data_IF_200879070995
#
_entry.id   IF_200879070995
#
_cell.length_a   1.000
_cell.length_b   1.000
_cell.length_c   1.000
_cell.angle_alpha   90.00
_cell.angle_beta   90.00
_cell.angle_gamma   90.00
#
_symmetry.space_group_name_H-M   'P 1'
#
loop_
_entity.id
_entity.type
_entity.pdbx_description
1 polymer ?
#
# COMPACT_ATOMS: atom_id res chain seq x y z
N UNK A 1 -1.08 16.08 -12.75
CA UNK A 1 -2.33 15.31 -12.60
C UNK A 1 -3.46 16.17 -12.41
N UNK A 2 -4.16 16.15 -13.64
CA UNK A 2 -5.43 17.58 -13.47
C UNK A 2 -6.85 16.80 -12.84
N UNK A 3 -6.95 16.54 -10.96
CA UNK A 3 -7.94 15.79 -10.62
C UNK A 3 -8.99 16.47 -10.32
N UNK A 4 -8.26 17.67 -10.02
CA UNK A 4 -9.77 18.41 -9.32
C UNK A 4 -11.48 18.65 -10.56
N UNK A 5 -12.52 18.48 -9.53
CA UNK A 5 -13.61 18.86 -10.45
C UNK A 5 -14.48 17.37 -10.88
N UNK A 6 -13.31 16.38 -10.40
CA UNK A 6 -13.89 14.87 -10.93
C UNK A 6 -14.59 14.23 -9.57
N UNK A 7 -15.16 13.08 -9.92
CA UNK A 7 -16.13 12.66 -9.72
C UNK A 7 -15.22 11.86 -7.86
N UNK A 8 -15.83 11.62 -6.78
CA UNK A 8 -15.28 11.27 -5.76
C UNK A 8 -16.00 10.15 -5.19
N UNK A 9 -15.52 9.30 -4.24
CA UNK A 9 -15.97 7.93 -3.99
C UNK A 9 -16.49 8.45 -2.90
N UNK A 10 -18.00 7.33 -2.74
CA UNK A 10 -18.19 7.55 -1.45
C UNK A 10 -17.71 6.61 -0.14
N UNK A 11 -16.97 5.52 -0.65
CA UNK A 11 -16.17 4.63 -0.04
C UNK A 11 -14.66 4.98 0.97
N UNK A 12 -15.11 6.02 0.86
CA UNK A 12 -14.08 6.99 2.11
C UNK A 12 -14.38 7.13 3.48
N UNK A 13 -13.51 6.16 4.65
CA UNK A 13 -13.68 6.15 5.86
C UNK A 13 -12.89 7.16 6.71
N UNK A 14 -13.20 8.65 7.21
CA UNK A 14 -12.06 9.28 7.94
C UNK A 14 -11.95 9.08 9.41
N UNK A 15 -11.11 8.52 9.79
CA UNK A 15 -10.69 7.98 11.18
C UNK A 15 -9.49 8.94 11.66
N UNK A 16 -9.58 9.60 11.15
CA UNK A 16 -8.26 10.88 11.76
C UNK A 16 -8.36 11.46 12.90
N UNK A 17 -9.83 11.72 13.40
CA UNK A 17 -10.23 12.24 14.14
C UNK A 17 -10.91 11.25 14.83
N UNK A 18 -10.51 10.32 15.25
CA UNK A 18 -10.74 9.02 16.27
C UNK A 18 -9.21 8.99 16.76
N UNK A 19 -9.41 10.06 17.63
CA UNK A 19 -8.62 10.25 19.06
C UNK A 19 -8.58 8.89 19.70
N UNK A 20 -7.93 8.00 19.64
CA UNK A 20 -8.18 7.02 20.67
C UNK A 20 -8.11 7.25 22.05
N UNK A 21 -9.26 7.25 22.55
CA UNK A 21 -9.96 7.66 23.59
C UNK A 21 -9.02 6.62 25.16
N UNK A 22 -7.97 7.44 25.39
CA UNK A 22 -6.75 7.09 26.38
C UNK A 22 -5.79 7.84 26.98
N UNK A 23 -6.06 8.19 27.77
CA UNK A 23 -4.79 9.10 28.02
C UNK A 23 -4.36 8.45 28.58
N UNK A 24 -2.47 7.78 28.70
CA UNK A 24 -1.39 7.41 29.52
C UNK A 24 -0.13 7.97 28.81
N UNK A 25 0.34 8.57 28.97
CA UNK A 25 1.51 9.61 28.38
C UNK A 25 2.56 8.20 28.16
N UNK A 26 3.70 8.72 26.93
CA UNK A 26 4.75 8.13 27.23
C UNK A 26 5.52 9.23 26.89
N UNK A 27 6.08 9.22 28.24
CA UNK A 27 7.49 9.84 28.67
C UNK A 27 8.36 9.10 28.07
N UNK A 28 9.60 9.60 27.69
CA UNK A 28 10.91 8.64 27.38
C UNK A 28 11.04 8.42 25.68
N UNK A 29 12.23 9.79 25.32
CA UNK A 29 12.79 9.94 24.27
C UNK A 29 13.96 8.35 23.78
N UNK A 30 14.32 8.06 22.85
CA UNK A 30 15.43 7.28 22.01
C UNK A 30 15.00 7.53 20.27
N UNK A 31 15.59 8.29 20.26
CA UNK A 31 15.16 8.09 18.60
C UNK A 31 16.28 7.42 18.01
N UNK A 32 15.13 6.03 17.29
CA UNK A 32 15.50 5.32 16.69
C UNK A 32 15.02 5.51 15.51
N UNK A 33 15.80 5.61 14.32
CA UNK A 33 15.75 6.43 12.85
C UNK A 33 13.99 5.48 12.05
N UNK A 34 13.68 6.15 12.05
CA UNK A 34 12.07 6.09 11.04
C UNK A 34 12.52 5.65 9.96
N UNK A 35 13.35 5.28 9.20
CA UNK A 35 13.67 4.30 7.90
C UNK A 35 14.25 2.86 8.31
N UNK A 36 14.90 2.62 9.67
CA UNK A 36 15.15 1.07 10.00
C UNK A 36 13.64 0.67 10.06
N UNK A 37 12.52 1.07 10.85
CA UNK A 37 11.93 0.33 11.41
C UNK A 37 10.50 0.25 10.08
N UNK A 38 10.31 1.35 9.51
CA UNK A 38 9.61 1.22 8.01
C UNK A 38 9.77 -0.11 7.56
N UNK A 39 11.27 -0.31 7.38
CA UNK A 39 11.23 -1.23 6.22
C UNK A 39 11.19 -3.00 7.36
N UNK A 40 11.60 -2.94 8.76
CA UNK A 40 11.57 -3.77 9.71
C UNK A 40 10.02 -4.49 9.87
N UNK A 41 9.04 -3.39 9.67
CA UNK A 41 7.64 -3.93 10.40
C UNK A 41 6.86 -4.14 8.60
N UNK A 42 7.30 -3.88 7.78
CA UNK A 42 6.38 -4.20 6.23
C UNK A 42 6.58 -5.38 6.22
N UNK A 43 8.14 -5.85 6.26
CA UNK A 43 8.54 -7.17 6.43
C UNK A 43 7.67 -8.19 7.33
N UNK A 44 7.85 -7.29 8.49
CA UNK A 44 6.61 -8.61 9.77
C UNK A 44 5.55 -8.61 9.22
N UNK A 45 4.91 -8.08 8.48
CA UNK A 45 3.89 -8.02 7.99
C UNK A 45 3.25 -9.34 6.94
N UNK A 46 4.50 -9.34 5.94
CA UNK A 46 4.58 -10.26 4.65
C UNK A 46 5.10 -12.04 5.58
N UNK A 47 5.45 -11.39 6.85
CA UNK A 47 6.38 -13.00 7.40
C UNK A 47 5.56 -13.40 8.51
N UNK A 48 4.19 -13.03 8.57
CA UNK A 48 2.88 -13.54 9.71
C UNK A 48 3.98 -13.49 11.14
N UNK A 49 4.56 -12.59 11.43
CA UNK A 49 5.16 -12.47 12.91
C UNK A 49 4.63 -11.59 13.44
N UNK A 50 4.20 -12.39 14.29
CA UNK A 50 3.02 -11.40 15.17
C UNK A 50 4.13 -10.67 15.72
N UNK A 51 3.57 -8.68 15.65
CA UNK A 51 4.03 -7.71 15.55
C UNK A 51 4.38 -7.42 17.24
N UNK A 52 3.51 -8.19 18.49
CA UNK A 52 4.06 -8.17 19.47
C UNK A 52 5.21 -9.13 19.81
N UNK A 53 5.51 -9.71 19.24
CA UNK A 53 7.10 -11.14 18.96
C UNK A 53 8.00 -9.92 18.52
N UNK A 54 7.93 -8.91 17.52
CA UNK A 54 9.00 -8.12 17.19
C UNK A 54 9.23 -7.23 18.20
N UNK A 55 8.30 -6.88 18.45
CA UNK A 55 8.20 -5.60 19.47
C UNK A 55 8.63 -6.15 21.22
N UNK A 56 8.15 -7.54 21.19
CA UNK A 56 9.31 -8.15 22.31
C UNK A 56 10.67 -8.64 22.65
N UNK A 57 10.79 -8.68 21.05
CA UNK A 57 12.73 -8.92 20.90
C UNK A 57 13.34 -7.60 20.97
N UNK A 58 12.44 -6.68 20.30
CA UNK A 58 13.71 -5.51 20.17
C UNK A 58 12.87 -4.55 21.87
N UNK A 59 12.42 -4.71 22.75
CA UNK A 59 12.08 -4.49 24.16
C UNK A 59 12.49 -5.20 24.86
N UNK A 60 12.75 -6.29 25.10
CA UNK A 60 13.41 -6.78 25.57
C UNK A 60 12.56 -7.44 26.82
N UNK A 61 12.22 -8.35 26.13
CA UNK A 61 10.99 -9.66 27.11
C UNK A 61 9.99 -9.20 28.47
N UNK A 62 9.08 -8.64 27.61
CA UNK A 62 8.18 -8.18 29.13
C UNK A 62 6.73 -7.95 28.76
N UNK A 63 5.83 -9.09 29.19
CA UNK A 63 4.28 -9.17 28.09
C UNK A 63 3.35 -8.49 29.29
N UNK A 64 2.97 -7.05 28.61
CA UNK A 64 1.74 -6.79 29.07
C UNK A 64 0.51 -6.37 28.30
N UNK A 65 -0.69 -7.40 28.39
CA UNK A 65 -1.30 -7.59 27.59
C UNK A 65 -2.58 -6.41 27.53
N UNK A 66 -2.60 -5.88 26.66
CA UNK A 66 -3.62 -4.73 26.13
C UNK A 66 -4.75 -5.04 25.91
N UNK A 67 -6.07 -5.31 26.20
CA UNK A 67 -7.29 -5.48 26.27
C UNK A 67 -7.77 -4.35 25.32
N UNK A 68 -7.99 -4.42 24.15
CA UNK A 68 -9.22 -3.38 23.53
C UNK A 68 -10.20 -4.09 23.70
N UNK A 69 -10.76 -2.90 23.95
CA UNK A 69 -12.54 -2.69 23.94
C UNK A 69 -12.88 -2.85 22.56
N UNK A 70 -13.43 -3.70 22.10
CA UNK A 70 -14.05 -3.56 20.74
C UNK A 70 -15.56 -2.55 20.91
N UNK A 71 -15.57 -1.22 20.41
CA UNK A 71 -16.34 -0.37 20.61
C UNK A 71 -17.20 -0.06 19.75
N UNK A 72 -18.28 -0.22 19.15
CA UNK A 72 -19.19 -1.15 18.24
C UNK A 72 -19.67 -0.11 17.55
N UNK A 73 -18.74 0.62 16.51
CA UNK A 73 -18.50 1.38 15.70
C UNK A 73 -19.87 1.71 14.46
N UNK A 74 -20.47 2.82 14.64
CA UNK A 74 -21.31 3.35 13.49
C UNK A 74 -20.95 3.71 12.42
N UNK A 75 -21.48 3.79 11.31
CA UNK A 75 -20.93 4.21 10.05
C UNK A 75 -19.67 5.20 10.06
N UNK A 76 -18.41 4.88 9.81
CA UNK A 76 -17.32 5.76 9.74
C UNK A 76 -17.90 7.16 9.00
N UNK A 77 -17.82 8.47 9.34
CA UNK A 77 -17.79 9.61 9.30
C UNK A 77 -16.82 9.54 7.55
N UNK A 78 -17.66 10.52 6.88
CA UNK A 78 -17.06 10.58 5.46
C UNK A 78 -15.83 12.32 5.99
N UNK A 79 -14.78 12.13 5.06
CA UNK A 79 -14.26 13.95 5.10
C UNK A 79 -14.64 14.95 4.82
N UNK A 80 -14.47 16.00 5.79
CA UNK A 80 -14.72 17.25 5.52
C UNK A 80 -14.71 17.26 4.02
N UNK A 81 -15.77 17.66 3.58
CA UNK A 81 -15.63 18.53 1.81
C UNK A 81 -14.93 19.65 1.86
N UNK A 82 -14.12 20.31 2.54
CA UNK A 82 -13.66 21.04 2.52
C UNK A 82 -11.50 20.67 2.50
N UNK A 83 -11.73 19.30 2.65
CA UNK A 83 -10.20 18.56 2.71
C UNK A 83 -9.83 18.59 1.55
N UNK A 84 -8.76 19.62 0.92
CA UNK A 84 -8.71 19.02 -0.54
C UNK A 84 -7.59 17.99 -0.47
N UNK A 85 -7.05 17.11 0.65
CA UNK A 85 -6.10 16.11 0.67
C UNK A 85 -7.03 14.54 0.38
N UNK A 86 -8.65 14.84 1.52
CA UNK A 86 -9.24 13.59 1.22
C UNK A 86 -9.97 13.77 -0.21
N UNK A 87 -10.24 14.82 -0.78
CA UNK A 87 -10.77 14.69 -1.84
C UNK A 87 -9.89 14.44 -3.07
N UNK A 88 -8.76 14.60 -3.07
CA UNK A 88 -7.57 13.99 -3.71
C UNK A 88 -7.88 12.55 -3.56
N UNK A 89 -7.54 11.58 -2.22
CA UNK A 89 -7.28 10.57 -2.51
C UNK A 89 -8.95 9.68 -2.71
N UNK A 90 -10.29 10.69 -2.35
CA UNK A 90 -11.67 10.18 -3.24
C UNK A 90 -11.36 10.09 -4.59
N UNK A 91 -10.83 10.79 -5.28
CA UNK A 91 -11.19 11.36 -6.56
C UNK A 91 -10.37 10.19 -7.19
N UNK A 92 -8.62 9.53 -6.60
CA UNK A 92 -8.31 8.78 -6.78
C UNK A 92 -8.77 7.35 -6.53
N UNK A 93 -9.34 7.05 -5.87
CA UNK A 93 -10.22 5.51 -5.62
C UNK A 93 -11.36 5.68 -6.70
N UNK A 94 -12.42 6.33 -6.60
CA UNK A 94 -13.38 6.95 -7.71
C UNK A 94 -12.80 6.25 -8.70
N UNK A 95 -11.61 6.61 -9.79
CA UNK A 95 -11.21 6.39 -10.82
C UNK A 95 -10.94 4.89 -10.33
N UNK A 96 -9.97 4.32 -9.21
CA UNK A 96 -9.59 3.05 -9.75
C UNK A 96 -10.78 1.96 -9.47
N UNK A 97 -12.02 2.23 -8.72
CA UNK A 97 -13.37 1.85 -9.06
C UNK A 97 -14.11 1.94 -10.32
N UNK A 98 -14.35 2.72 -11.00
CA UNK A 98 -14.49 2.94 -12.18
C UNK A 98 -14.05 1.81 -13.06
N UNK A 99 -12.73 2.04 -12.98
CA UNK A 99 -11.70 1.56 -13.91
C UNK A 99 -11.59 -0.52 -13.89
N UNK A 100 -11.29 -0.61 -12.55
CA UNK A 100 -11.50 -1.92 -11.69
C UNK A 100 -12.87 -2.67 -12.31
N UNK A 101 -14.24 -2.20 -11.97
CA UNK A 101 -15.54 -2.28 -12.86
C UNK A 101 -15.40 -2.82 -14.15
N UNK A 102 -14.90 -1.67 -15.07
CA UNK A 102 -14.95 -2.17 -15.92
C UNK A 102 -14.15 -2.91 -16.72
N UNK A 103 -12.66 -3.16 -16.18
CA UNK A 103 -12.04 -4.44 -16.51
C UNK A 103 -12.69 -5.97 -16.15
N UNK A 104 -13.44 -5.42 -15.15
CA UNK A 104 -13.96 -7.19 -14.43
C UNK A 104 -15.03 -7.56 -15.34
N UNK A 105 -16.35 -6.44 -15.78
CA UNK A 105 -17.01 -7.18 -16.62
C UNK A 105 -16.45 -7.11 -17.68
N UNK A 106 -16.01 -6.71 -18.40
CA UNK A 106 -15.27 -7.10 -19.71
C UNK A 106 -14.52 -8.63 -19.89
N UNK A 107 -13.95 -8.91 -18.22
CA UNK A 107 -13.45 -9.90 -18.29
C UNK A 107 -14.58 -11.30 -17.77
N UNK A 108 -15.92 -10.68 -17.74
CA UNK A 108 -17.00 -11.86 -17.30
C UNK A 108 -17.42 -11.94 -15.67
N UNK A 109 -16.36 -11.18 -14.88
CA UNK A 109 -16.35 -11.07 -13.26
C UNK A 109 -17.29 -10.03 -13.07
N UNK A 110 -17.69 -9.41 -11.38
CA UNK A 110 -18.05 -8.19 -11.17
C UNK A 110 -16.78 -7.88 -10.08
N UNK A 111 -16.45 -6.81 -9.89
CA UNK A 111 -15.61 -6.29 -9.27
C UNK A 111 -16.18 -5.27 -7.42
N UNK A 112 -15.50 -5.55 -6.46
CA UNK A 112 -16.39 -5.47 -5.60
C UNK A 112 -15.80 -4.11 -4.67
N UNK A 113 -15.56 -3.00 -5.10
CA UNK A 113 -14.67 -1.57 -4.46
C UNK A 113 -14.57 -1.42 -3.15
N UNK A 114 -13.04 -1.15 -2.97
CA UNK A 114 -12.71 -1.81 -1.66
C UNK A 114 -12.98 -0.73 -0.85
N UNK A 115 -13.10 -0.47 0.43
CA UNK A 115 -13.10 1.07 1.45
C UNK A 115 -11.87 1.34 1.40
N UNK A 116 -11.46 2.72 1.64
CA UNK A 116 -10.30 3.32 2.28
C UNK A 116 -10.62 3.96 3.41
N UNK A 117 -9.26 3.92 4.41
CA UNK A 117 -9.85 4.56 5.64
C UNK A 117 -8.88 5.11 5.61
N UNK A 118 -8.77 6.52 5.39
CA UNK A 118 -7.90 7.38 5.71
C UNK A 118 -8.04 7.37 7.90
N UNK A 119 -6.49 7.82 8.43
CA UNK A 119 -6.20 7.40 9.68
C UNK A 119 -5.14 8.18 10.00
N UNK A 120 -4.68 8.59 11.19
CA UNK A 120 -3.33 8.83 11.87
C UNK A 120 -2.83 8.14 12.77
N UNK A 121 -1.73 7.65 12.86
CA UNK A 121 -0.46 6.97 13.75
C UNK A 121 -1.18 5.53 13.68
N UNK A 122 -2.29 5.42 14.54
CA UNK A 122 -2.67 3.95 14.51
C UNK A 122 -3.92 4.30 13.84
N UNK A 123 -4.73 2.43 13.86
CA UNK A 123 -6.19 2.00 13.80
C UNK A 123 -5.89 0.88 13.49
N UNK A 124 -7.61 0.29 14.15
CA UNK A 124 -7.75 -1.01 14.19
C UNK A 124 -8.28 -1.62 12.99
N UNK A 125 -7.65 -2.70 12.45
CA UNK A 125 -7.78 -3.63 11.38
C UNK A 125 -7.92 -5.09 11.37
N UNK A 126 -8.90 -5.83 10.62
CA UNK A 126 -9.02 -7.15 10.31
C UNK A 126 -7.38 -7.95 10.46
N UNK A 127 -6.83 -7.26 10.02
CA UNK A 127 -5.19 -7.73 10.18
C UNK A 127 -4.48 -7.86 11.30
N UNK A 128 -5.19 -7.17 12.17
CA UNK A 128 -3.83 -6.63 13.46
C UNK A 128 -4.01 -4.95 13.58
N UNK A 129 -3.52 -4.43 14.73
CA UNK A 129 -3.42 -2.82 14.61
C UNK A 129 -2.37 -2.24 13.41
N UNK A 130 -2.99 -1.46 12.43
CA UNK A 130 -2.05 -0.59 11.29
C UNK A 130 -1.59 0.44 12.10
N UNK A 131 -0.14 0.71 11.61
CA UNK A 131 0.48 1.83 12.23
C UNK A 131 1.32 2.75 11.27
N UNK A 132 0.95 4.09 10.90
CA UNK A 132 1.66 4.86 10.44
C UNK A 132 3.17 4.93 9.73
N UNK A 133 3.48 4.59 10.46
CA UNK A 133 5.28 3.88 10.76
C UNK A 133 5.58 2.54 9.19
N UNK A 134 4.37 2.09 8.94
CA UNK A 134 4.04 1.17 8.22
C UNK A 134 4.13 1.64 6.58
N UNK A 135 3.64 2.94 6.62
CA UNK A 135 3.52 3.19 5.31
C UNK A 135 1.84 2.81 5.04
N UNK A 136 0.89 3.38 3.59
CA UNK A 136 -0.48 2.13 3.12
C UNK A 136 -0.23 1.37 2.96
N UNK A 137 -1.50 0.41 3.24
CA UNK A 137 -1.63 -0.91 3.22
C UNK A 137 -2.77 -1.55 2.97
N UNK A 138 -3.21 -2.47 2.47
CA UNK A 138 -4.41 -3.10 2.09
C UNK A 138 -4.73 -4.51 3.01
N UNK A 139 -5.73 -4.44 3.82
CA UNK A 139 -5.90 -5.32 4.46
C UNK A 139 -7.07 -6.95 3.65
N UNK A 140 -6.46 -7.30 3.63
CA UNK A 140 -7.74 -8.57 2.81
C UNK A 140 -8.25 -9.17 4.16
N UNK A 141 -8.77 -8.96 5.37
CA UNK A 141 -9.20 -9.56 6.01
C UNK A 141 -10.83 -8.62 6.38
N UNK A 142 -10.42 -7.63 6.20
CA UNK A 142 -11.46 -6.41 5.73
C UNK A 142 -11.99 -5.90 4.69
N UNK A 143 -11.25 -5.96 3.46
CA UNK A 143 -11.08 -5.93 2.33
C UNK A 143 -10.68 -3.73 1.97
N UNK A 144 -10.15 -3.39 3.04
CA UNK A 144 -9.85 -1.99 2.93
C UNK A 144 -8.29 -1.75 2.58
N UNK A 145 -8.32 -1.00 2.18
CA UNK A 145 -6.91 0.22 1.92
C UNK A 145 -7.04 1.65 3.09
N UNK A 146 -5.81 0.95 3.69
CA UNK A 146 -5.56 1.97 5.16
C UNK A 146 -4.47 3.00 4.04
N UNK A 147 -4.72 4.65 4.53
CA UNK A 147 -3.63 5.44 4.53
C UNK A 147 -3.76 6.39 5.70
N UNK A 148 -2.46 6.39 5.77
CA UNK A 148 -1.97 7.57 6.65
C UNK A 148 -1.18 9.02 5.46
N UNK A 149 -2.34 9.92 6.11
CA UNK A 149 -2.21 10.84 4.88
C UNK A 149 -0.67 12.10 5.64
N UNK A 150 -0.06 11.22 6.24
CA UNK A 150 1.49 12.12 6.79
C UNK A 150 2.60 11.15 6.01
N UNK A 151 2.55 10.17 5.35
CA UNK A 151 2.96 9.21 4.76
C UNK A 151 3.23 10.19 3.45
N UNK A 152 2.21 11.11 3.13
CA UNK A 152 2.96 12.23 1.91
C UNK A 152 3.87 13.18 1.86
N UNK A 153 3.98 13.51 3.21
CA UNK A 153 5.42 14.20 3.46
C UNK A 153 6.41 13.22 3.35
N UNK A 154 6.31 12.17 4.02
CA UNK A 154 7.19 11.16 3.52
C UNK A 154 7.95 11.17 2.11
N UNK A 155 6.89 11.05 1.16
CA UNK A 155 6.79 10.95 -0.33
C UNK A 155 7.75 12.43 -0.56
N UNK A 156 7.59 13.14 -0.51
CA UNK A 156 7.75 14.38 -0.69
C UNK A 156 9.32 15.28 -0.41
N UNK A 157 9.90 14.50 1.17
CA UNK A 157 10.50 15.12 2.26
C UNK A 157 11.47 14.74 1.73
N UNK A 158 11.46 12.90 1.78
CA UNK A 158 11.98 11.61 2.41
C UNK A 158 12.56 11.06 1.16
N UNK A 159 11.31 10.63 0.68
CA UNK A 159 11.80 9.81 -0.32
C UNK A 159 12.52 10.90 -1.91
N UNK A 160 12.24 11.86 -2.16
CA UNK A 160 12.56 13.00 -3.35
C UNK A 160 11.22 12.55 -4.73
N UNK A 161 10.05 11.76 -4.15
CA UNK A 161 9.12 11.95 -5.09
C UNK A 161 7.94 12.49 -4.88
N UNK A 162 7.70 14.05 -5.05
CA UNK A 162 6.63 14.96 -5.33
C UNK A 162 5.75 14.92 -5.88
N UNK A 163 4.49 14.99 -6.11
CA UNK A 163 3.86 15.46 -7.17
C UNK A 163 2.36 14.27 -6.53
N UNK A 164 1.24 15.13 -7.35
CA UNK A 164 0.03 14.05 -6.77
C UNK A 164 -0.42 12.57 -7.51
N UNK A 165 0.67 12.92 -8.78
CA UNK A 165 0.54 11.36 -9.50
C UNK A 165 1.52 10.30 -8.51
N UNK A 166 2.23 10.15 -8.37
CA UNK A 166 3.01 9.78 -6.93
C UNK A 166 2.61 8.84 -5.43
N UNK A 167 1.45 10.01 -5.24
CA UNK A 167 0.27 9.67 -4.49
C UNK A 167 -0.60 8.73 -4.44
N UNK A 168 -1.07 9.26 -5.90
CA UNK A 168 -2.11 8.43 -6.68
C UNK A 168 -1.52 7.01 -7.36
N UNK A 169 -0.43 6.67 -7.36
CA UNK A 169 0.44 5.37 -7.66
C UNK A 169 -0.03 4.55 -6.89
N UNK A 170 0.50 5.03 -5.36
CA UNK A 170 0.63 4.49 -4.12
C UNK A 170 -0.81 4.13 -3.92
N UNK A 171 -2.12 4.71 -4.08
CA UNK A 171 -3.26 4.57 -3.84
C UNK A 171 -3.77 3.19 -4.48
N UNK A 172 -3.26 3.50 -6.05
CA UNK A 172 -3.35 2.25 -7.09
C UNK A 172 -2.69 1.27 -6.53
N UNK A 173 -1.32 1.23 -6.21
CA UNK A 173 -0.87 -0.19 -5.70
C UNK A 173 -1.68 -0.74 -4.54
N UNK A 174 -1.68 -0.04 -3.59
CA UNK A 174 -2.48 -0.81 -2.72
C UNK A 174 -4.02 -1.26 -3.13
N UNK A 175 -4.89 -0.56 -4.10
CA UNK A 175 -5.90 -1.29 -4.78
C UNK A 175 -5.60 -2.36 -5.94
N UNK A 176 -3.82 -2.54 -6.38
CA UNK A 176 -3.73 -3.37 -6.54
C UNK A 176 -3.45 -5.26 -6.02
N UNK A 177 -3.12 -4.62 -4.20
CA UNK A 177 -3.44 -6.17 -3.68
C UNK A 177 -4.56 -6.04 -3.36
N UNK A 178 -5.75 -5.16 -3.69
CA UNK A 178 -6.99 -5.83 -3.84
C UNK A 178 -7.55 -6.66 -4.85
N UNK A 179 -7.39 -6.00 -6.11
CA UNK A 179 -7.44 -6.94 -7.27
C UNK A 179 -7.10 -8.04 -6.84
N UNK A 180 -5.63 -8.62 -6.60
CA UNK A 180 -5.24 -9.90 -6.13
C UNK A 180 -6.18 -10.85 -5.25
N UNK A 181 -6.50 -10.27 -4.37
CA UNK A 181 -7.38 -10.40 -3.46
C UNK A 181 -8.66 -11.03 -4.23
N UNK A 182 -9.41 -10.38 -4.84
CA UNK A 182 -10.53 -10.58 -5.73
C UNK A 182 -10.59 -11.71 -6.55
N UNK A 183 -8.99 -11.83 -7.10
CA UNK A 183 -8.11 -12.94 -7.98
C UNK A 183 -8.38 -13.77 -7.52
N UNK A 184 -7.66 -14.01 -5.93
CA UNK A 184 -7.74 -15.15 -5.26
C UNK A 184 -6.25 -15.15 -5.38
N UNK A 185 -5.75 -14.64 -5.43
CA UNK A 185 -4.00 -14.91 -5.55
C UNK A 185 -3.80 -14.89 -4.34
N UNK A 186 -3.90 -13.74 -3.03
CA UNK A 186 -3.86 -13.44 -1.71
C UNK A 186 -3.78 -14.81 -0.92
N UNK A 187 -5.38 -15.69 -1.34
CA UNK A 187 -5.67 -17.09 -0.89
C UNK A 187 -4.41 -18.02 -0.75
N UNK A 188 -4.09 -18.02 -2.42
CA UNK A 188 -3.40 -18.98 -2.53
C UNK A 188 -1.75 -18.81 -2.25
N UNK A 189 -1.72 -17.77 -2.04
CA UNK A 189 0.03 -16.77 -1.35
C UNK A 189 0.07 -17.18 -0.05
N UNK A 190 -1.05 -17.28 0.57
CA UNK A 190 -1.69 -17.33 2.13
C UNK A 190 -1.22 -18.74 2.35
N UNK A 191 -1.66 -19.81 1.51
CA UNK A 191 -1.67 -21.48 1.32
C UNK A 191 -0.77 -21.87 1.24
N UNK A 192 0.12 -21.32 0.74
CA UNK A 192 2.01 -21.66 0.81
C UNK A 192 2.87 -20.93 2.26
N UNK A 193 2.51 -20.37 2.60
CA UNK A 193 2.65 -20.12 4.20
C UNK A 193 3.12 -20.83 4.91
N UNK A 194 4.70 -20.53 5.38
CA UNK A 194 4.91 -22.04 6.64
C UNK A 194 5.26 -23.16 5.73
N UNK A 195 5.67 -23.15 4.65
CA UNK A 195 5.53 -24.38 3.82
C UNK A 195 6.89 -24.17 3.41
N UNK A 196 7.39 -22.92 2.80
CA UNK A 196 8.77 -22.51 2.19
C UNK A 196 9.44 -21.83 3.31
N UNK A 197 10.81 -21.93 2.87
CA UNK A 197 11.77 -21.44 3.25
C UNK A 197 11.65 -20.00 3.26
N UNK A 198 12.73 -19.34 4.28
CA UNK A 198 12.81 -17.53 4.19
C UNK A 198 12.83 -17.17 3.20
N UNK A 199 13.81 -17.47 2.38
CA UNK A 199 14.38 -16.75 0.95
C UNK A 199 12.90 -17.27 -0.19
N UNK A 200 12.63 -18.46 -0.32
CA UNK A 200 11.03 -18.71 -1.40
C UNK A 200 9.97 -17.83 -0.93
N UNK A 201 9.70 -17.77 0.80
CA UNK A 201 8.46 -16.63 1.20
C UNK A 201 9.15 -14.96 0.72
N UNK A 202 10.44 -14.80 0.79
CA UNK A 202 11.18 -13.34 0.29
C UNK A 202 10.67 -13.18 -1.31
N UNK A 203 11.10 -14.09 -2.29
CA UNK A 203 10.83 -14.38 -3.99
C UNK A 203 9.09 -14.29 -3.97
N UNK A 204 8.27 -15.31 -2.97
CA UNK A 204 6.89 -14.91 -3.57
C UNK A 204 6.59 -13.21 -3.11
N UNK A 205 6.73 -12.93 -2.43
CA UNK A 205 6.70 -11.30 -1.28
C UNK A 205 6.63 -10.17 -2.85
N UNK A 206 8.60 -10.43 -3.23
CA UNK A 206 8.48 -9.65 -4.52
C UNK A 206 7.33 -10.29 -5.75
N UNK A 207 7.41 -11.03 -5.85
CA UNK A 207 6.24 -11.28 -7.24
C UNK A 207 4.81 -10.76 -7.09
N UNK A 208 4.44 -11.23 -5.24
CA UNK A 208 3.21 -10.06 -5.34
C UNK A 208 3.16 -8.59 -5.48
N UNK A 209 4.31 -8.09 -4.82
CA UNK A 209 4.61 -6.48 -4.86
C UNK A 209 4.51 -6.37 -6.04
N UNK A 210 5.25 -6.62 -7.20
CA UNK A 210 5.42 -6.26 -8.11
C UNK A 210 4.13 -6.80 -9.47
N UNK A 211 3.13 -7.56 -9.09
CA UNK A 211 1.97 -7.77 -9.65
C UNK A 211 1.28 -6.93 -9.14
N UNK A 212 1.23 -6.06 -8.08
CA UNK A 212 0.41 -4.76 -7.41
C UNK A 212 0.96 -3.68 -8.36
N UNK A 213 2.01 -3.46 -8.33
CA UNK A 213 2.93 -2.77 -9.09
C UNK A 213 2.38 -2.32 -10.78
N UNK A 214 2.24 -3.76 -11.07
CA UNK A 214 1.42 -3.83 -12.82
C UNK A 214 0.44 -3.39 -12.94
N UNK A 215 -0.48 -3.66 -11.80
CA UNK A 215 -2.28 -3.10 -11.52
C UNK A 215 -1.99 -2.11 -11.32
N UNK A 216 -1.14 -1.40 -11.12
CA UNK A 216 -1.60 0.23 -10.79
C UNK A 216 -0.67 0.68 -11.80
N UNK A 217 -0.28 -0.03 -12.82
CA UNK A 217 -0.15 0.75 -14.31
C UNK A 217 -0.39 0.31 -15.38
N UNK A 218 -1.78 -0.81 -15.10
CA UNK A 218 -2.77 -1.00 -15.68
C UNK A 218 -3.62 0.48 -15.59
N UNK A 219 -4.01 0.65 -14.44
CA UNK A 219 -4.96 1.71 -13.82
C UNK A 219 -4.52 2.97 -14.49
N UNK A 220 -3.36 3.28 -14.25
CA UNK A 220 -2.36 4.63 -14.86
C UNK A 220 -2.86 4.10 -16.49
N UNK A 221 -3.00 3.55 -17.21
CA UNK A 221 -3.52 3.44 -18.56
C UNK A 221 -4.56 3.76 -18.87
N UNK A 222 -5.39 2.93 -18.25
CA UNK A 222 -7.21 3.27 -18.60
C UNK A 222 -7.77 4.54 -17.89
N UNK A 223 -7.06 5.09 -17.17
CA UNK A 223 -7.21 5.99 -16.12
C UNK A 223 -6.98 7.19 -17.49
N UNK A 224 -5.89 7.16 -18.76
CA UNK A 224 -5.50 8.37 -18.92
C UNK A 224 -6.09 8.34 -20.21
N UNK A 225 -6.62 6.72 -20.91
CA UNK A 225 -7.12 7.12 -21.42
C UNK A 225 -9.29 7.48 -21.73
N UNK A 226 -9.17 7.56 -20.83
CA UNK A 226 -10.32 8.16 -20.15
C UNK A 226 -10.63 9.57 -19.71
N UNK A 227 -9.73 9.87 -18.93
CA UNK A 227 -9.98 10.88 -18.35
C UNK A 227 -8.92 12.41 -18.80
N UNK A 228 -7.86 11.54 -19.30
CA UNK A 228 -6.73 12.60 -20.22
C UNK A 228 -6.28 13.68 -19.29
N UNK A 229 -6.19 13.16 -17.43
CA UNK A 229 -6.00 14.06 -16.85
C UNK A 229 -4.26 13.90 -16.63
N UNK A 230 -3.64 13.09 -16.90
CA UNK A 230 -1.74 12.95 -16.63
C UNK A 230 -0.84 13.80 -17.84
N UNK A 231 -0.20 14.49 -16.99
CA UNK A 231 0.88 15.14 -18.13
C UNK A 231 1.69 14.20 -18.40
N UNK A 232 2.61 14.70 -19.50
CA UNK A 232 3.64 13.19 -19.57
C UNK A 232 4.79 13.40 -18.62
N UNK A 233 5.42 14.30 -17.51
CA UNK A 233 5.71 14.44 -16.93
C UNK A 233 5.27 13.34 -15.12
N UNK A 234 4.23 13.39 -15.14
CA UNK A 234 3.24 12.45 -14.61
C UNK A 234 3.69 10.87 -14.44
N UNK A 235 4.00 10.29 -15.48
CA UNK A 235 3.98 9.14 -15.67
C UNK A 235 5.51 8.82 -15.26
N UNK A 236 6.01 9.69 -15.49
CA UNK A 236 7.48 9.65 -14.81
C UNK A 236 8.18 9.92 -13.43
N UNK A 237 6.99 10.80 -12.98
CA UNK A 237 7.00 10.54 -11.51
C UNK A 237 6.57 9.42 -10.68
N UNK A 238 5.61 8.79 -11.30
CA UNK A 238 5.20 7.35 -10.91
C UNK A 238 6.53 6.64 -11.00
N UNK A 239 7.34 6.76 -12.02
CA UNK A 239 8.43 5.91 -12.29
C UNK A 239 9.50 5.89 -11.28
N UNK A 240 9.95 7.72 -10.81
CA UNK A 240 10.80 7.75 -10.49
C UNK A 240 10.04 7.81 -8.84
N UNK A 241 9.15 7.60 -8.54
CA UNK A 241 8.46 7.22 -7.23
C UNK A 241 8.79 5.48 -7.12
N UNK A 242 8.36 4.69 -7.88
CA UNK A 242 8.53 3.27 -7.53
C UNK A 242 10.13 3.06 -7.84
N UNK A 243 10.51 3.88 -8.28
CA UNK A 243 12.39 3.30 -8.22
C UNK A 243 12.39 3.70 -6.64
N UNK A 244 12.28 4.89 -5.89
CA UNK A 244 12.97 5.01 -4.77
C UNK A 244 12.38 4.45 -3.49
N UNK A 245 11.27 3.62 -3.74
CA UNK A 245 10.57 2.14 -2.88
C UNK A 245 11.49 1.07 -3.15
N UNK A 246 12.13 0.91 -4.13
CA UNK A 246 13.16 -0.24 -4.43
C UNK A 246 13.22 -0.90 -3.01
N UNK A 247 13.47 -2.14 -3.09
CA UNK A 247 14.15 -2.44 -1.51
C UNK A 247 15.85 -2.21 -2.05
N UNK A 248 16.68 -2.03 -2.98
CA UNK A 248 17.83 -1.90 -3.54
C UNK A 248 17.93 -0.39 -2.38
N UNK A 249 17.38 0.71 -3.61
CA UNK A 249 16.93 1.99 -2.84
C UNK A 249 17.29 2.43 -1.36
N UNK A 250 16.25 1.55 -0.69
CA UNK A 250 16.48 1.73 0.56
C UNK A 250 17.45 1.05 1.51
N UNK A 251 17.81 0.13 1.06
CA UNK A 251 18.99 -0.17 1.54
C UNK A 251 20.69 0.58 1.85
N UNK A 252 20.68 1.01 0.28
CA UNK A 252 21.45 2.32 -0.20
C UNK A 252 21.37 2.70 0.75
N UNK A 253 19.90 3.82 0.70
CA UNK A 253 20.03 4.81 1.29
C UNK A 253 20.21 5.18 3.04
N UNK A 254 19.49 3.68 3.71
CA UNK A 254 19.86 3.52 4.62
C UNK A 254 21.25 3.32 5.08
N UNK A 255 22.35 3.38 4.26
CA UNK A 255 24.03 2.96 4.08
C UNK A 255 24.13 1.32 4.58
N UNK A 256 23.33 0.25 4.04
CA UNK A 256 23.33 -0.92 4.17
C UNK A 256 24.04 -1.33 2.59
N UNK A 257 24.54 -2.75 2.75
CA UNK A 257 24.91 -3.05 1.24
C UNK A 257 23.51 -3.93 1.13
N UNK A 258 23.67 -4.19 -0.34
CA UNK A 258 22.11 -4.63 -1.06
C UNK A 258 22.11 -5.69 -1.53
N UNK A 259 21.70 -6.41 -0.63
CA UNK A 259 21.72 -7.91 -0.49
C UNK A 259 20.02 -8.82 -1.14
N UNK A 260 19.80 -9.10 -2.41
CA UNK A 260 19.29 -9.18 -3.39
C UNK A 260 18.00 -10.84 -2.49
N UNK A 261 18.75 -11.61 -1.97
CA UNK A 261 17.93 -12.42 -1.61
C UNK A 261 16.56 -12.13 -0.31
N UNK A 262 17.63 -11.17 0.01
CA UNK A 262 16.60 -10.67 1.76
C UNK A 262 14.98 -9.42 1.24
N UNK A 263 15.05 -8.94 -0.15
CA UNK A 263 13.50 -8.23 -1.02
C UNK A 263 12.82 -9.08 -0.47
N UNK A 264 12.22 -7.82 -0.51
CA UNK A 264 10.69 -8.57 -0.32
C UNK A 264 9.32 -7.52 -0.91
N UNK A 265 10.08 -6.63 -1.68
CA UNK A 265 8.91 -5.40 -2.29
C UNK A 265 9.77 -5.86 -4.15
N UNK A 266 11.20 -6.05 -3.93
CA UNK A 266 11.67 -6.19 -5.48
C UNK A 266 12.75 -4.97 -5.40
N UNK A 267 13.47 -4.91 -6.16
CA UNK A 267 14.53 -4.05 -6.45
C UNK A 267 13.51 -2.92 -7.40
N UNK A 268 13.88 -1.26 -7.63
CA UNK A 268 13.93 -0.50 -8.02
C UNK A 268 13.79 -0.64 -9.64
N UNK A 269 14.61 -1.29 -10.01
CA UNK A 269 14.28 -1.45 -11.54
C UNK A 269 12.97 -2.49 -11.94
N UNK A 270 12.94 -3.56 -11.11
CA UNK A 270 11.86 -4.37 -11.44
C UNK A 270 10.44 -3.84 -10.94
N UNK A 271 10.34 -2.53 -10.08
CA UNK A 271 9.13 -2.23 -9.56
C UNK A 271 8.69 -1.36 -11.08
N UNK A 272 9.55 -0.33 -11.50
CA UNK A 272 9.45 0.32 -12.62
C UNK A 272 9.44 -0.22 -13.77
N UNK A 273 10.05 -1.68 -14.01
CA UNK A 273 9.78 -2.62 -15.14
C UNK A 273 7.88 -2.83 -15.39
N UNK A 274 7.54 -3.62 -13.91
CA UNK A 274 6.21 -3.82 -13.87
C UNK A 274 5.14 -3.15 -14.17
N UNK A 275 5.67 -1.75 -13.52
CA UNK A 275 4.83 -0.72 -13.28
C UNK A 275 4.34 -0.27 -14.98
N UNK A 276 5.80 -0.17 -15.55
CA UNK A 276 5.88 -0.28 -17.50
C UNK A 276 5.26 -0.71 -18.48
N UNK A 277 4.68 -2.26 -17.72
CA UNK A 277 4.57 -2.95 -18.36
C UNK A 277 3.19 -3.50 -18.34
N UNK A 278 2.55 -2.79 -17.20
CA UNK A 278 0.63 -2.56 -16.97
C UNK A 278 0.58 -1.17 -17.83
N UNK A 279 1.18 -0.42 -17.56
CA UNK A 279 0.67 0.77 -18.08
C UNK A 279 0.59 1.01 -19.56
N UNK A 280 1.88 -0.05 -20.06
CA UNK A 280 1.89 -0.20 -21.61
C UNK A 280 0.74 -0.89 -22.29
N UNK A 281 0.79 -2.20 -21.73
CA UNK A 281 -0.64 -2.88 -22.19
C UNK A 281 -1.87 -2.66 -21.85
N UNK A 282 -2.20 -2.42 -20.61
CA UNK A 282 -3.38 -1.93 -20.36
C UNK A 282 -4.14 -3.39 -19.67
N UNK A 283 -3.40 -4.56 -20.15
CA UNK A 283 -3.87 -5.95 -19.92
C UNK A 283 -3.47 -6.78 -18.57
N UNK A 284 -4.22 -7.38 -17.98
CA UNK A 284 -4.50 -8.55 -16.74
C UNK A 284 -2.78 -9.53 -16.99
N UNK A 285 -3.18 -9.79 -18.14
CA UNK A 285 -2.75 -10.93 -18.75
C UNK A 285 -0.95 -10.72 -18.72
N UNK A 286 -0.71 -9.64 -19.26
CA UNK A 286 0.71 -9.12 -19.17
C UNK A 286 1.34 -8.64 -17.49
N UNK A 287 0.39 -9.31 -16.60
CA UNK A 287 0.97 -8.96 -15.11
C UNK A 287 0.79 -10.14 -14.76
N UNK A 288 1.38 -11.20 -15.13
CA UNK A 288 1.68 -12.78 -14.58
C UNK A 288 3.22 -12.74 -14.12
N UNK A 289 3.49 -12.13 -12.84
CA UNK A 289 4.70 -11.90 -12.55
C UNK A 289 5.16 -13.90 -11.29
N UNK A 290 4.07 -14.46 -11.55
CA UNK A 290 4.26 -15.51 -10.61
C UNK A 290 4.59 -16.66 -12.24
N UNK A 291 4.92 -16.67 -13.02
CA UNK A 291 5.16 -17.69 -14.23
C UNK A 291 6.36 -16.71 -14.89
N UNK A 292 6.92 -15.50 -14.62
CA UNK A 292 7.62 -14.98 -15.02
C UNK A 292 9.17 -15.57 -14.87
N UNK A 293 9.60 -16.04 -15.96
CA UNK A 293 11.49 -16.36 -15.67
C UNK A 293 12.29 -15.48 -15.45
N UNK A 294 12.12 -13.66 -15.60
CA UNK A 294 12.93 -12.79 -15.00
C UNK A 294 11.72 -12.05 -14.84
N UNK A 295 12.22 -11.86 -13.30
CA UNK A 295 11.55 -9.94 -12.78
C UNK A 295 11.99 -9.06 -13.29
#
# INVERSE_FOLDING_TARGET
>A
MRWEGNEQSDNVEDRRGEDGGGGGGFIGGRSIGIGTIAVALIAGWIFGINPLTVLSLLSGGGGEQVQVQQQQQGPAPKPPSSDREAAFVSTVLRNTEVVWTNIFRQNGGAYQPPRLVLFRGATPTACGTGQAAMGPFYCPGDKKVYIDLGFYDTLKNQLGAPGEFAQAYVIAHEVGHHVQDELGVTAKVDGMRGRLSQSQNNALSVRVELQADCFAGIWAHHSQESKKWLDPGDIEAAMNAAQKIGDDALQRSAGRAVVPDSFTHGSSAQRQRWFGAGYQSGDVKSCDTFNARSL
#
